data_IF_481896921506
#
_entry.id   IF_481896921506
#
_cell.length_a   1.000
_cell.length_b   1.000
_cell.length_c   1.000
_cell.angle_alpha   90.00
_cell.angle_beta   90.00
_cell.angle_gamma   90.00
#
_symmetry.space_group_name_H-M   'P 1'
#
loop_
_entity.id
_entity.type
_entity.pdbx_description
1 polymer ?
#
# COMPACT_ATOMS: atom_id res chain seq x y z
N UNK A 1 14.52 -9.14 -14.66
CA UNK A 1 13.74 -7.80 -13.57
C UNK A 1 12.09 -7.77 -13.83
N UNK A 2 11.63 -7.82 -15.16
CA UNK A 2 10.15 -7.73 -15.19
C UNK A 2 9.72 -9.21 -14.17
N UNK A 3 9.45 -10.29 -14.07
CA UNK A 3 9.03 -11.29 -13.74
C UNK A 3 9.70 -11.53 -11.73
N UNK A 4 10.41 -10.17 -11.49
CA UNK A 4 10.81 -9.81 -9.84
C UNK A 4 9.69 -9.26 -9.82
N UNK A 5 9.41 -8.08 -10.27
CA UNK A 5 8.50 -6.71 -9.58
C UNK A 5 7.31 -7.61 -9.51
N UNK A 6 6.63 -8.13 -11.04
CA UNK A 6 5.05 -8.92 -10.71
C UNK A 6 5.58 -9.56 -9.56
N UNK A 7 6.46 -10.62 -9.38
CA UNK A 7 5.87 -11.66 -8.35
C UNK A 7 6.06 -10.31 -6.39
N UNK A 8 6.39 -9.37 -6.36
CA UNK A 8 6.57 -8.28 -5.31
C UNK A 8 4.77 -8.22 -5.32
N UNK A 9 4.51 -7.15 -6.44
CA UNK A 9 2.94 -6.80 -6.42
C UNK A 9 2.55 -7.96 -5.91
N UNK A 10 2.29 -8.77 -6.52
CA UNK A 10 1.19 -10.38 -5.98
C UNK A 10 1.38 -10.89 -4.71
N UNK A 11 2.74 -10.97 -4.13
CA UNK A 11 3.39 -11.00 -2.86
C UNK A 11 2.64 -9.92 -1.37
N UNK A 12 2.55 -8.64 -2.05
CA UNK A 12 2.28 -7.20 -1.67
C UNK A 12 1.09 -7.50 -0.79
N UNK A 13 0.26 -7.87 -1.98
CA UNK A 13 -1.74 -7.95 -2.14
C UNK A 13 -1.55 -8.71 -1.13
N UNK A 14 -0.91 -9.76 -1.20
CA UNK A 14 -1.67 -11.17 -0.49
C UNK A 14 -1.60 -10.93 0.91
N UNK A 15 0.09 -10.05 1.40
CA UNK A 15 0.47 -9.53 2.49
C UNK A 15 -0.71 -8.78 3.15
N UNK A 16 -0.99 -7.75 2.70
CA UNK A 16 -2.18 -6.57 3.07
C UNK A 16 -3.86 -7.52 3.23
N UNK A 17 -3.93 -8.58 2.37
CA UNK A 17 -5.11 -9.15 2.77
C UNK A 17 -5.00 -9.85 3.99
N UNK A 18 -4.02 -10.28 4.02
CA UNK A 18 -3.94 -11.22 5.66
C UNK A 18 -3.90 -10.70 6.38
N UNK A 19 -2.94 -9.25 6.42
CA UNK A 19 -3.71 -8.66 7.62
C UNK A 19 -4.82 -7.94 7.52
N UNK A 20 -5.43 -7.23 6.84
CA UNK A 20 -6.39 -7.18 7.15
C UNK A 20 -7.60 -8.41 7.59
N UNK A 21 -7.42 -9.27 6.80
CA UNK A 21 -8.61 -10.40 7.58
C UNK A 21 -8.16 -11.09 8.65
N UNK A 22 -6.62 -11.03 9.27
CA UNK A 22 -6.39 -11.36 10.31
C UNK A 22 -6.28 -11.30 11.60
N UNK A 23 -6.12 -9.58 11.26
CA UNK A 23 -6.07 -8.29 12.38
C UNK A 23 -7.60 -7.55 12.80
N UNK A 24 -8.74 -8.12 11.86
CA UNK A 24 -10.15 -7.58 11.84
C UNK A 24 -10.20 -5.77 11.55
N UNK A 25 -9.36 -5.21 10.66
CA UNK A 25 -9.30 -4.27 10.24
C UNK A 25 -10.10 -4.21 9.29
N UNK A 26 -10.84 -3.21 9.03
CA UNK A 26 -11.55 -2.74 8.04
C UNK A 26 -11.29 -2.72 6.57
N UNK A 27 -9.66 -1.91 6.47
CA UNK A 27 -8.57 -1.64 5.46
C UNK A 27 -7.08 -1.72 6.03
N UNK A 28 -6.36 -2.07 4.91
CA UNK A 28 -4.77 -2.28 5.27
C UNK A 28 -4.20 -1.84 4.02
N UNK A 29 -3.30 -1.39 4.01
CA UNK A 29 -2.69 -0.87 2.68
C UNK A 29 -1.16 -0.60 2.79
N UNK A 30 -0.43 -1.06 2.12
CA UNK A 30 1.08 -1.29 1.93
C UNK A 30 2.06 0.27 1.16
N UNK A 31 2.72 0.97 1.69
CA UNK A 31 3.02 1.99 1.13
C UNK A 31 5.16 1.90 1.27
N UNK A 32 5.10 2.46 0.06
CA UNK A 32 6.98 2.22 -0.56
C UNK A 32 7.15 4.06 -0.02
N UNK A 33 8.38 4.08 0.61
CA UNK A 33 9.35 5.62 -0.32
C UNK A 33 9.83 5.64 -1.42
N UNK A 34 9.66 6.48 -2.18
CA UNK A 34 10.29 6.85 -3.32
C UNK A 34 10.13 8.55 -3.75
N UNK A 35 11.93 7.98 -3.21
CA UNK A 35 12.18 9.45 -3.09
C UNK A 35 11.52 10.83 -2.05
N UNK A 36 10.86 11.76 -2.71
CA UNK A 36 9.96 12.61 -1.07
C UNK A 36 8.36 12.10 -1.45
N UNK A 37 8.05 10.81 -2.10
CA UNK A 37 6.86 10.98 -1.67
C UNK A 37 6.91 9.14 -1.33
N UNK A 38 5.68 8.88 -0.92
CA UNK A 38 4.86 7.58 -0.43
C UNK A 38 4.26 7.17 -1.63
N UNK A 39 4.35 5.95 -2.01
CA UNK A 39 3.75 5.28 -3.41
C UNK A 39 2.83 3.98 -2.54
N UNK A 40 1.59 3.82 -3.02
CA UNK A 40 0.86 2.93 -2.94
C UNK A 40 1.24 1.66 -3.58
N UNK A 41 1.59 0.97 -2.83
CA UNK A 41 1.91 -0.89 -3.21
C UNK A 41 0.76 -2.01 -3.26
N UNK A 42 0.01 -1.99 -2.36
CA UNK A 42 -1.17 -2.88 -2.23
C UNK A 42 -2.15 -2.16 -1.30
N UNK A 43 -3.61 -2.27 -1.76
CA UNK A 43 -4.31 -2.46 -0.55
C UNK A 43 -5.67 -3.20 -0.54
N UNK A 44 -6.29 -3.54 0.99
CA UNK A 44 -7.36 -4.15 0.78
C UNK A 44 -8.50 -3.54 1.64
N UNK A 45 -9.47 -4.17 1.79
CA UNK A 45 -10.86 -3.60 2.07
C UNK A 45 -10.71 -2.33 1.46
N UNK A 46 -11.39 -1.46 2.37
CA UNK A 46 -12.47 0.08 1.92
C UNK A 46 -10.84 0.77 1.71
N UNK A 47 -9.38 0.62 1.81
CA UNK A 47 -8.78 1.51 1.27
C UNK A 47 -8.66 1.28 -0.90
N UNK A 48 -8.81 -0.15 -0.73
CA UNK A 48 -8.64 -0.45 -2.30
C UNK A 48 -9.95 0.28 -3.25
N UNK A 49 -10.97 0.60 -2.33
CA UNK A 49 -12.10 1.52 -3.10
C UNK A 49 -11.66 3.24 -3.09
N UNK A 50 -10.99 3.47 -2.00
CA UNK A 50 -10.87 5.00 -1.54
C UNK A 50 -9.61 5.63 -2.42
N UNK A 51 -8.56 4.47 -2.67
CA UNK A 51 -7.22 4.87 -2.92
C UNK A 51 -7.29 4.36 -4.37
N UNK A 52 -6.69 4.97 -5.32
CA UNK A 52 -6.75 4.20 -7.04
C UNK A 52 -5.02 3.45 -6.42
N UNK A 53 -5.28 2.51 -7.53
CA UNK A 53 -3.77 1.63 -7.52
C UNK A 53 -2.66 2.79 -7.76
N UNK A 54 -2.29 4.29 -8.22
CA UNK A 54 -1.38 4.62 -9.14
C UNK A 54 -1.21 5.90 -7.60
N UNK A 55 -1.92 5.68 -6.47
CA UNK A 55 -2.08 6.44 -5.24
C UNK A 55 -0.76 7.08 -4.79
N UNK A 56 0.00 8.19 -4.95
CA UNK A 56 0.67 8.84 -3.82
C UNK A 56 0.80 10.07 -3.56
N UNK A 57 1.60 10.56 -2.88
CA UNK A 57 1.53 11.65 -1.94
C UNK A 57 3.09 12.09 -1.06
N UNK A 58 3.41 13.09 -1.27
CA UNK A 58 4.37 13.88 -0.57
C UNK A 58 4.82 13.29 0.83
N UNK A 59 6.06 13.00 0.83
CA UNK A 59 6.73 13.23 2.52
C UNK A 59 5.97 14.16 3.14
N UNK A 60 5.75 14.21 4.66
CA UNK A 60 5.37 15.17 5.62
C UNK A 60 3.66 15.45 5.31
N UNK A 61 2.74 14.90 4.31
CA UNK A 61 1.97 15.19 4.14
C UNK A 61 0.76 13.81 4.42
N UNK A 62 -0.74 13.80 5.01
CA UNK A 62 -1.09 13.53 5.77
C UNK A 62 -0.89 12.56 7.13
N UNK A 63 -1.45 11.46 7.35
CA UNK A 63 -1.08 10.52 8.85
C UNK A 63 0.12 10.10 7.66
N UNK A 64 -0.06 8.95 6.36
CA UNK A 64 0.72 8.17 6.18
C UNK A 64 1.67 8.86 5.47
N UNK A 65 2.24 10.13 5.19
CA UNK A 65 3.32 11.13 5.05
C UNK A 65 4.03 11.68 5.91
N UNK A 66 3.30 11.49 7.06
CA UNK A 66 4.19 11.97 8.49
C UNK A 66 5.03 11.11 8.90
N UNK A 67 4.30 9.44 8.82
CA UNK A 67 4.99 8.60 9.59
C UNK A 67 6.04 7.67 8.48
N UNK A 68 6.38 8.07 7.71
CA UNK A 68 6.97 7.42 6.62
C UNK A 68 8.56 8.22 6.23
#
# INVERSE_FOLDING_TARGET
TLTSTFKFTELWQTVVEAIQQNLGHQTAAIFSVQGQKVVLEAAAGASSELMPPTYSQKLGKGIVGWVA
#
